data_IF_754236348841
#
_entry.id   IF_754236348841
#
_cell.length_a   1.000
_cell.length_b   1.000
_cell.length_c   1.000
_cell.angle_alpha   90.00
_cell.angle_beta   90.00
_cell.angle_gamma   90.00
#
_symmetry.space_group_name_H-M   'P 1'
#
loop_
_entity.id
_entity.type
_entity.pdbx_description
1 polymer ?
#
# COMPACT_ATOMS: atom_id res chain seq x y z
N UNK A 1 -10.12 25.43 -12.54
CA UNK A 1 -10.22 25.35 -11.55
C UNK A 1 -9.23 24.68 -10.16
N UNK A 2 -7.88 25.46 -10.33
CA UNK A 2 -7.14 24.81 -9.33
C UNK A 2 -7.40 23.90 -8.45
N UNK A 3 -7.10 22.84 -7.82
CA UNK A 3 -7.55 22.28 -6.81
C UNK A 3 -6.69 22.59 -5.56
N UNK A 4 -7.04 23.02 -4.42
CA UNK A 4 -6.36 23.49 -3.23
C UNK A 4 -6.59 22.53 -2.29
N UNK A 5 -5.28 22.07 -1.51
CA UNK A 5 -4.91 21.66 -0.40
C UNK A 5 -6.37 21.40 0.49
N UNK A 6 -7.09 20.86 1.72
CA UNK A 6 -8.30 20.92 2.24
C UNK A 6 -7.34 20.61 3.63
N UNK A 7 -7.20 21.89 4.35
CA UNK A 7 -6.84 21.52 5.51
C UNK A 7 -6.93 20.54 7.10
N UNK A 8 -8.81 20.62 7.05
CA UNK A 8 -9.16 20.07 7.65
C UNK A 8 -9.28 18.53 7.65
N UNK A 9 -9.73 18.26 6.42
CA UNK A 9 -9.61 16.59 5.83
C UNK A 9 -7.84 16.29 5.98
N UNK A 10 -7.06 16.33 5.78
CA UNK A 10 -6.12 16.35 6.36
C UNK A 10 -5.90 16.22 7.69
N UNK A 11 -6.02 16.97 8.36
CA UNK A 11 -6.67 16.69 10.06
C UNK A 11 -6.92 16.19 10.84
N UNK A 12 -8.14 15.84 10.32
CA UNK A 12 -9.33 14.73 10.31
C UNK A 12 -8.62 13.01 10.08
N UNK A 13 -8.01 13.09 8.85
CA UNK A 13 -7.15 11.79 8.54
C UNK A 13 -6.54 11.50 9.50
N UNK A 14 -5.50 12.59 9.43
CA UNK A 14 -4.38 11.82 10.43
C UNK A 14 -4.56 11.93 11.85
N UNK A 15 -5.79 12.36 12.47
CA UNK A 15 -5.98 12.32 13.63
C UNK A 15 -6.66 10.90 13.68
N UNK A 16 -7.87 10.65 12.87
CA UNK A 16 -8.72 9.30 12.88
C UNK A 16 -7.58 8.17 12.99
N UNK A 17 -6.80 8.02 12.01
CA UNK A 17 -5.72 7.02 11.74
C UNK A 17 -4.76 6.69 13.23
N UNK A 18 -4.60 7.70 13.43
CA UNK A 18 -3.35 7.90 14.40
C UNK A 18 -3.88 7.44 15.99
N UNK A 19 -5.70 7.95 15.70
CA UNK A 19 -5.76 8.06 16.89
C UNK A 19 -6.43 6.48 16.88
N UNK A 20 -7.31 5.89 16.28
CA UNK A 20 -7.44 4.45 16.07
C UNK A 20 -5.78 3.38 16.45
N UNK A 21 -5.01 4.01 16.05
CA UNK A 21 -3.94 3.15 16.30
C UNK A 21 -3.47 3.13 17.87
N UNK A 22 -3.46 4.37 18.64
CA UNK A 22 -3.34 4.93 19.97
C UNK A 22 -4.80 3.89 20.35
N UNK A 23 -5.48 4.33 20.39
CA UNK A 23 -6.81 3.35 20.53
C UNK A 23 -6.68 2.04 20.79
N UNK A 24 -6.43 1.34 20.08
CA UNK A 24 -6.12 -0.40 19.20
C UNK A 24 -4.83 -0.47 20.18
N UNK A 25 -3.82 0.61 20.71
CA UNK A 25 -2.64 -0.20 21.69
C UNK A 25 -3.01 0.38 23.25
N UNK A 26 -4.22 0.72 22.95
CA UNK A 26 -4.78 1.23 24.44
C UNK A 26 -4.04 0.72 25.74
N UNK A 27 -4.01 -0.38 25.64
CA UNK A 27 -4.17 -1.59 27.06
C UNK A 27 -2.85 -2.33 26.93
N UNK A 28 -2.43 -2.31 25.84
CA UNK A 28 -0.14 -2.19 25.61
C UNK A 28 0.35 -1.31 26.30
N UNK A 29 -0.45 -0.31 25.79
CA UNK A 29 0.76 1.22 26.46
C UNK A 29 0.57 1.10 27.67
N UNK A 30 -0.52 0.83 28.34
CA UNK A 30 -0.78 0.80 30.43
C UNK A 30 -0.19 -0.72 30.91
N UNK A 31 0.05 -1.85 29.99
CA UNK A 31 0.59 -2.94 29.97
C UNK A 31 2.04 -3.20 30.92
N UNK A 32 2.55 -4.27 30.44
CA UNK A 32 4.38 -4.14 31.24
C UNK A 32 4.96 -4.01 30.27
N UNK A 33 6.25 -3.81 30.91
CA UNK A 33 7.25 -3.16 29.84
C UNK A 33 7.58 -3.23 28.93
N UNK A 34 7.84 -4.57 28.60
CA UNK A 34 7.99 -5.06 27.08
C UNK A 34 6.43 -4.92 26.45
N UNK A 35 5.55 -5.11 26.77
CA UNK A 35 3.98 -4.79 25.68
C UNK A 35 4.36 -3.36 25.82
N UNK A 36 4.79 -2.25 26.69
CA UNK A 36 4.56 -0.93 26.52
C UNK A 36 5.55 -0.72 25.42
N UNK A 37 7.18 -1.16 25.29
CA UNK A 37 8.25 -0.78 24.68
C UNK A 37 7.63 -1.19 23.02
N UNK A 38 7.08 -2.49 22.55
CA UNK A 38 6.20 -2.79 21.64
C UNK A 38 5.35 -1.94 20.64
N UNK A 39 4.32 -1.48 21.55
CA UNK A 39 3.56 -0.64 21.25
C UNK A 39 3.75 0.47 20.74
N UNK A 40 4.82 1.30 21.76
CA UNK A 40 5.53 2.67 21.22
C UNK A 40 6.02 2.46 20.13
N UNK A 41 7.05 1.87 20.54
CA UNK A 41 7.69 1.35 18.83
C UNK A 41 7.29 1.09 17.21
N UNK A 42 6.35 0.16 17.47
CA UNK A 42 4.96 0.18 16.78
C UNK A 42 4.44 1.69 16.15
N UNK A 43 3.96 2.35 16.65
CA UNK A 43 3.71 3.52 16.72
C UNK A 43 4.62 4.33 16.60
N UNK A 44 5.82 4.78 17.03
CA UNK A 44 6.72 5.14 16.27
C UNK A 44 7.12 4.91 14.82
N UNK A 45 6.90 3.61 14.84
CA UNK A 45 7.32 2.87 12.81
C UNK A 45 6.20 3.76 11.91
N UNK A 46 4.69 3.71 13.16
CA UNK A 46 3.78 4.40 11.93
C UNK A 46 3.79 5.58 11.21
N UNK A 47 4.40 6.23 12.30
CA UNK A 47 4.65 7.73 11.88
C UNK A 47 5.72 7.79 10.41
N UNK A 48 6.68 7.20 10.94
CA UNK A 48 7.97 6.94 10.34
C UNK A 48 7.75 6.43 8.23
N UNK A 49 6.76 5.04 8.57
CA UNK A 49 6.25 4.43 7.65
C UNK A 49 5.17 5.04 6.92
N UNK A 50 4.49 6.31 7.20
CA UNK A 50 3.37 7.45 7.10
C UNK A 50 3.98 8.27 6.25
N UNK A 51 5.29 9.07 6.82
CA UNK A 51 5.95 9.93 6.25
C UNK A 51 6.76 9.75 4.95
N UNK A 52 7.12 7.83 4.83
CA UNK A 52 8.23 7.56 4.18
C UNK A 52 7.28 7.73 2.62
N UNK A 53 6.24 7.31 2.70
CA UNK A 53 4.88 6.21 1.78
C UNK A 53 4.32 8.35 1.40
N UNK A 54 4.13 8.95 2.14
CA UNK A 54 3.56 10.56 1.58
C UNK A 54 4.89 10.95 0.74
N UNK A 55 6.60 10.35 0.83
CA UNK A 55 7.44 11.48 0.42
C UNK A 55 7.32 10.71 -0.96
N UNK A 56 7.24 9.31 -0.86
CA UNK A 56 7.48 8.68 -2.27
C UNK A 56 6.20 9.06 -3.29
N UNK A 57 5.14 9.38 -2.50
CA UNK A 57 4.30 10.00 -3.63
C UNK A 57 4.27 11.19 -4.29
N UNK A 58 4.72 12.11 -3.57
CA UNK A 58 4.92 13.45 -3.38
C UNK A 58 6.26 14.07 -4.44
N UNK A 59 7.18 13.26 -4.10
CA UNK A 59 8.78 13.53 -4.32
C UNK A 59 9.47 12.35 -5.48
N UNK A 60 9.92 12.67 -6.17
CA UNK A 60 11.22 11.58 -7.35
C UNK A 60 12.04 12.30 -6.57
N UNK A 61 12.62 10.81 -7.10
CA UNK A 61 14.16 10.33 -6.03
C UNK A 61 15.18 11.70 -6.49
N UNK A 62 15.95 12.24 -5.44
CA UNK A 62 16.91 12.85 -5.72
C UNK A 62 18.73 12.67 -6.70
N UNK A 63 18.49 13.80 -7.61
CA UNK A 63 18.79 13.57 -8.86
C UNK A 63 20.28 12.66 -8.61
N UNK A 64 21.17 12.72 -7.62
CA UNK A 64 22.47 11.85 -7.38
C UNK A 64 21.99 10.27 -6.89
N UNK A 65 20.75 10.24 -6.82
CA UNK A 65 20.13 8.57 -6.83
C UNK A 65 19.50 8.19 -7.65
N UNK A 66 19.08 8.59 -8.56
CA UNK A 66 18.50 8.14 -10.00
C UNK A 66 19.65 7.62 -10.73
N UNK A 67 21.39 8.32 -10.70
CA UNK A 67 21.83 7.66 -11.58
C UNK A 67 22.48 6.17 -10.79
N UNK A 68 22.29 5.99 -9.73
CA UNK A 68 22.58 4.45 -9.11
C UNK A 68 21.89 3.29 -10.30
N UNK A 69 22.38 2.18 -10.62
CA UNK A 69 21.58 1.04 -11.34
C UNK A 69 21.00 0.42 -10.92
N UNK A 70 20.88 0.41 -9.16
CA UNK A 70 19.88 -0.20 -8.55
C UNK A 70 18.67 0.61 -7.71
N UNK A 71 19.80 1.48 -7.49
CA UNK A 71 19.20 2.77 -6.16
C UNK A 71 17.79 3.37 -7.11
N UNK A 72 18.35 3.98 -8.02
CA UNK A 72 17.99 4.55 -9.23
C UNK A 72 16.01 4.25 -9.44
N UNK A 73 15.99 2.94 -9.93
CA UNK A 73 15.53 2.04 -10.12
C UNK A 73 14.48 1.78 -9.12
N UNK A 74 14.88 0.92 -8.02
CA UNK A 74 14.20 0.63 -7.23
C UNK A 74 14.39 1.44 -5.48
N UNK A 75 14.80 2.27 -5.42
CA UNK A 75 15.28 2.95 -4.46
C UNK A 75 13.76 2.94 -3.65
N UNK A 76 12.73 3.41 -3.95
CA UNK A 76 11.50 3.57 -3.04
C UNK A 76 10.76 2.50 -2.68
N UNK A 77 11.15 0.95 -3.21
CA UNK A 77 10.63 0.00 -3.21
C UNK A 77 11.60 -0.70 -2.16
N UNK A 78 13.05 -0.91 -2.24
CA UNK A 78 14.05 -1.01 -1.03
C UNK A 78 13.61 -0.54 0.08
N UNK A 79 13.08 0.80 0.06
CA UNK A 79 13.07 1.55 1.44
C UNK A 79 11.36 0.93 1.81
N UNK A 80 10.79 1.19 1.64
CA UNK A 80 9.44 0.49 1.91
C UNK A 80 9.61 -1.09 1.83
N UNK A 81 10.34 -1.84 1.29
CA UNK A 81 10.21 -3.42 1.47
C UNK A 81 11.26 -3.46 2.78
N UNK A 82 12.29 -2.63 3.05
CA UNK A 82 13.31 -2.52 4.37
C UNK A 82 12.08 -2.09 5.56
N UNK A 83 11.55 -1.30 5.93
CA UNK A 83 10.26 -0.75 6.83
C UNK A 83 9.22 -2.03 6.94
N UNK A 84 8.87 -2.87 5.84
CA UNK A 84 8.09 -3.70 6.10
C UNK A 84 8.69 -5.05 6.50
N UNK A 85 9.88 -5.24 6.27
CA UNK A 85 10.89 -6.35 6.82
C UNK A 85 10.96 -5.96 8.27
N UNK A 86 11.44 -4.67 8.85
CA UNK A 86 11.37 -4.20 9.98
C UNK A 86 10.17 -4.95 10.88
N UNK A 87 8.93 -4.43 10.19
CA UNK A 87 7.75 -4.78 11.20
C UNK A 87 7.69 -6.15 10.72
N UNK A 88 7.47 -6.88 10.10
CA UNK A 88 8.05 -8.55 9.94
C UNK A 88 9.32 -9.15 11.13
N UNK A 89 9.75 -8.44 11.22
CA UNK A 89 10.82 -8.79 11.87
C UNK A 89 10.86 -8.68 13.49
N UNK A 90 10.34 -7.88 14.13
CA UNK A 90 10.01 -7.51 15.05
C UNK A 90 8.57 -8.31 15.51
N UNK A 91 7.76 -8.52 14.74
CA UNK A 91 7.09 -9.73 14.71
C UNK A 91 6.82 -10.72 14.81
N UNK A 92 8.10 -11.64 14.76
CA UNK A 92 8.50 -12.80 14.59
C UNK A 92 7.90 -13.50 15.76
N UNK A 93 7.96 -15.20 15.13
CA UNK A 93 7.18 -15.78 16.37
C UNK A 93 7.82 -15.69 17.55
N UNK A 94 7.23 -15.62 19.11
CA UNK A 94 7.87 -15.95 20.60
C UNK A 94 9.30 -17.00 20.39
N UNK A 95 9.28 -18.28 19.86
CA UNK A 95 10.21 -18.80 19.61
C UNK A 95 11.08 -18.57 19.63
N UNK A 96 11.15 -17.43 18.52
CA UNK A 96 12.55 -16.76 17.98
C UNK A 96 13.01 -14.87 18.59
N UNK A 97 12.33 -15.26 19.63
CA UNK A 97 12.26 -13.62 20.56
C UNK A 97 11.77 -12.61 19.69
N UNK A 98 10.56 -12.49 19.03
CA UNK A 98 9.38 -11.53 18.83
C UNK A 98 8.33 -11.64 19.31
N UNK A 99 7.42 -10.26 18.95
CA UNK A 99 6.20 -10.08 19.51
C UNK A 99 5.18 -10.68 18.71
N UNK A 100 4.51 -12.37 18.79
CA UNK A 100 3.79 -12.32 17.82
C UNK A 100 2.79 -11.99 18.19
N UNK A 101 2.05 -11.39 19.26
CA UNK A 101 0.47 -10.64 19.50
C UNK A 101 0.51 -9.44 18.72
N UNK A 102 1.53 -8.92 18.32
CA UNK A 102 1.76 -7.90 17.72
C UNK A 102 1.40 -7.93 16.21
N UNK A 103 0.91 -9.06 15.87
CA UNK A 103 0.89 -9.12 13.94
C UNK A 103 -0.20 -8.17 13.47
N UNK A 104 -1.35 -8.05 13.99
CA UNK A 104 -2.66 -7.48 13.63
C UNK A 104 -2.10 -6.16 13.42
N UNK A 105 -1.36 -5.54 14.52
CA UNK A 105 -1.04 -4.23 14.58
C UNK A 105 0.35 -3.74 13.59
N UNK A 106 0.79 -4.56 13.79
CA UNK A 106 1.72 -3.90 12.63
C UNK A 106 1.60 -4.56 11.40
N UNK A 107 1.15 -5.59 10.93
CA UNK A 107 0.93 -6.02 9.69
C UNK A 107 -0.30 -5.37 8.72
N UNK A 108 -1.51 -5.19 9.85
CA UNK A 108 -2.61 -4.64 9.16
C UNK A 108 -2.53 -3.32 9.83
N UNK A 109 -2.35 -2.46 10.47
CA UNK A 109 -2.48 -1.78 11.26
C UNK A 109 -1.74 -0.48 10.36
N UNK A 110 -0.30 -1.13 10.46
CA UNK A 110 0.79 -0.06 10.17
C UNK A 110 1.04 -0.15 8.58
N UNK A 111 1.11 -1.11 7.96
CA UNK A 111 1.73 -1.79 6.89
C UNK A 111 0.72 -1.26 5.78
N UNK A 112 -0.50 -1.96 6.04
CA UNK A 112 -1.59 -1.57 4.99
C UNK A 112 -2.72 -0.56 5.60
N UNK A 113 -2.60 -0.31 6.85
CA UNK A 113 -3.67 0.47 7.01
C UNK A 113 -2.92 1.96 7.22
N UNK A 114 -1.71 2.12 6.90
CA UNK A 114 -1.07 2.95 7.17
C UNK A 114 -0.12 3.43 5.26
N UNK A 115 -0.64 2.64 4.82
CA UNK A 115 -0.34 2.55 3.06
C UNK A 115 -1.78 3.59 2.83
N UNK A 116 -2.70 3.07 3.01
CA UNK A 116 -4.62 3.60 2.88
C UNK A 116 -4.24 5.09 3.14
N UNK A 117 -4.14 5.39 4.63
CA UNK A 117 -3.81 6.60 5.31
C UNK A 117 -2.71 7.58 4.56
N UNK A 118 -2.05 7.09 4.01
CA UNK A 118 -0.40 7.88 3.38
C UNK A 118 -1.28 8.59 1.55
N UNK A 119 -1.80 7.07 1.54
CA UNK A 119 -2.70 7.91 -0.02
C UNK A 119 -3.65 8.45 0.11
N UNK A 120 -4.34 8.29 0.98
CA UNK A 120 -5.30 9.58 1.23
C UNK A 120 -4.90 10.75 1.83
N UNK A 121 -3.97 10.83 2.31
CA UNK A 121 -3.40 12.28 2.88
C UNK A 121 -2.76 13.10 1.74
N UNK A 122 -1.90 12.63 1.07
CA UNK A 122 -1.63 12.98 -0.59
C UNK A 122 -2.94 13.48 -1.51
N UNK A 123 -3.50 12.80 -1.63
CA UNK A 123 -4.87 12.84 -2.61
C UNK A 123 -5.52 14.16 -1.85
N UNK A 124 -5.35 14.36 -0.51
CA UNK A 124 -5.82 15.93 0.40
C UNK A 124 -5.14 16.70 0.23
N UNK A 125 -3.66 16.77 0.10
CA UNK A 125 -2.47 17.21 0.07
C UNK A 125 -2.28 18.45 -1.55
N UNK A 126 -2.88 17.23 -2.36
CA UNK A 126 -2.57 17.51 -4.00
C UNK A 126 -3.60 19.42 -4.21
N UNK A 127 -2.20 19.77 -4.86
CA UNK A 127 -2.52 21.07 -5.44
C UNK A 127 -2.49 20.99 -6.98
N UNK A 128 -2.77 21.61 -7.91
CA UNK A 128 -2.55 21.57 -9.51
C UNK A 128 -3.94 21.71 -10.30
N UNK A 129 -3.55 21.77 -11.68
CA UNK A 129 -4.81 22.03 -12.39
C UNK A 129 -5.54 20.99 -13.38
N UNK A 130 -4.91 19.76 -12.69
CA UNK A 130 -5.61 18.49 -13.16
C UNK A 130 -7.27 18.59 -12.62
N UNK A 131 -8.13 17.60 -13.31
CA UNK A 131 -9.62 17.41 -12.91
C UNK A 131 -9.66 16.65 -11.82
N UNK A 132 -8.72 15.36 -11.30
CA UNK A 132 -9.49 15.26 -10.06
C UNK A 132 -7.74 15.07 -9.15
N UNK A 133 -8.13 15.22 -7.65
CA UNK A 133 -7.19 14.88 -6.57
C UNK A 133 -6.31 13.45 -6.75
N UNK A 134 -7.31 12.13 -6.88
CA UNK A 134 -6.35 11.28 -7.60
C UNK A 134 -5.06 11.23 -8.59
N UNK A 135 -4.80 12.04 -9.07
CA UNK A 135 -3.75 12.46 -9.97
C UNK A 135 -2.34 12.44 -8.93
N UNK A 136 -2.45 13.05 -7.74
CA UNK A 136 -1.25 12.85 -6.81
C UNK A 136 -0.68 11.39 -6.42
N UNK A 137 -1.50 10.05 -7.02
CA UNK A 137 -0.98 9.06 -6.78
C UNK A 137 -0.86 8.45 -8.18
N UNK A 138 -0.58 9.24 -9.60
CA UNK A 138 0.10 9.39 -11.04
C UNK A 138 1.51 8.27 -10.87
N UNK A 139 2.05 9.24 -10.27
CA UNK A 139 3.15 8.21 -9.79
C UNK A 139 3.03 6.98 -9.35
N UNK A 140 2.08 6.46 -8.75
CA UNK A 140 1.90 5.20 -8.29
C UNK A 140 0.95 4.47 -8.96
N UNK A 141 0.14 4.71 -9.69
CA UNK A 141 -0.75 4.21 -11.02
C UNK A 141 -0.21 4.12 -11.99
N UNK A 142 0.53 5.21 -12.60
CA UNK A 142 0.99 5.49 -14.07
C UNK A 142 2.45 4.16 -14.36
N UNK A 143 2.70 3.61 -13.63
CA UNK A 143 3.61 2.53 -13.50
C UNK A 143 2.83 1.14 -14.03
N UNK A 144 1.40 1.14 -13.78
CA UNK A 144 0.85 -0.21 -14.01
C UNK A 144 0.35 -0.76 -15.56
N UNK A 145 0.56 -1.25 -16.63
CA UNK A 145 0.37 -1.91 -17.48
C UNK A 145 -1.27 -1.70 -17.96
N UNK A 146 -1.71 -0.76 -17.89
CA UNK A 146 -3.33 -0.52 -19.07
C UNK A 146 -3.41 -0.73 -20.29
N UNK A 147 -4.55 -1.67 -20.48
CA UNK A 147 -5.39 -1.53 -21.69
C UNK A 147 -6.06 -0.42 -22.18
N UNK A 148 -5.34 -0.11 -23.33
CA UNK A 148 -5.90 1.05 -23.86
C UNK A 148 -7.43 0.60 -24.87
N UNK A 149 -7.81 1.66 -25.01
CA UNK A 149 -9.42 1.49 -25.96
C UNK A 149 -8.31 1.69 -27.37
N UNK A 150 -8.58 0.62 -28.24
CA UNK A 150 -8.28 0.81 -29.36
C UNK A 150 -8.62 2.02 -30.11
N UNK A 151 -7.39 2.49 -30.84
CA UNK A 151 -8.21 3.82 -31.61
C UNK A 151 -8.76 3.45 -33.26
N UNK A 152 -8.44 2.32 -33.90
CA UNK A 152 -9.66 2.02 -34.74
C UNK A 152 -10.93 1.41 -34.40
N UNK A 153 -12.20 2.31 -34.63
CA UNK A 153 -13.17 1.88 -34.81
C UNK A 153 -13.39 0.54 -35.14
N UNK A 154 -13.76 -0.16 -34.00
CA UNK A 154 -14.14 -2.08 -34.13
C UNK A 154 -15.16 -2.64 -34.50
N UNK A 155 -14.51 -3.09 -34.87
CA UNK A 155 -16.27 -3.82 -35.84
C UNK A 155 -16.70 -5.15 -34.91
N UNK A 156 -18.07 -4.94 -35.76
CA UNK A 156 -18.92 -5.80 -34.62
C UNK A 156 -18.28 -7.36 -34.27
N UNK A 157 -18.11 -8.02 -35.53
CA UNK A 157 -17.41 -9.13 -35.48
C UNK A 157 -16.55 -9.33 -34.88
N UNK A 158 -15.63 -8.19 -34.77
CA UNK A 158 -14.32 -8.57 -33.97
C UNK A 158 -14.72 -8.47 -32.21
N UNK A 159 -14.97 -7.71 -32.68
CA UNK A 159 -15.99 -7.92 -30.67
C UNK A 159 -16.40 -8.93 -30.19
N UNK A 160 -17.35 -9.72 -31.24
CA UNK A 160 -17.70 -10.42 -31.11
C UNK A 160 -17.18 -11.85 -30.63
N UNK A 161 -15.99 -12.05 -31.76
CA UNK A 161 -14.72 -12.87 -31.50
C UNK A 161 -13.83 -12.57 -30.51
N UNK A 162 -13.68 -11.40 -29.94
CA UNK A 162 -12.66 -11.35 -28.58
C UNK A 162 -12.97 -11.81 -27.46
N UNK A 163 -14.50 -11.12 -27.22
CA UNK A 163 -15.37 -11.81 -26.31
C UNK A 163 -15.81 -13.48 -26.26
N UNK A 164 -15.75 -13.69 -27.48
CA UNK A 164 -15.82 -15.37 -27.32
C UNK A 164 -14.59 -15.91 -26.89
N UNK A 165 -13.71 -15.53 -27.38
CA UNK A 165 -12.13 -15.61 -27.35
C UNK A 165 -11.62 -15.71 -25.98
N UNK A 166 -12.12 -14.66 -25.19
CA UNK A 166 -11.93 -14.49 -23.72
C UNK A 166 -12.79 -15.66 -22.90
N UNK A 167 -13.69 -15.61 -23.45
CA UNK A 167 -14.56 -16.71 -22.79
C UNK A 167 -14.13 -18.10 -22.68
N UNK A 168 -13.52 -18.69 -23.89
CA UNK A 168 -12.45 -19.80 -23.97
C UNK A 168 -11.47 -20.12 -23.36
N UNK A 169 -10.87 -18.83 -22.85
CA UNK A 169 -9.78 -18.94 -22.03
C UNK A 169 -10.24 -18.37 -20.67
N UNK A 170 -11.04 -18.08 -20.05
CA UNK A 170 -11.79 -18.31 -18.89
C UNK A 170 -12.04 -19.52 -18.71
N UNK A 171 -12.70 -20.38 -19.61
CA UNK A 171 -13.00 -21.22 -19.12
C UNK A 171 -12.03 -22.76 -19.23
N UNK A 172 -11.23 -22.64 -20.00
CA UNK A 172 -9.79 -23.08 -20.34
C UNK A 172 -8.84 -22.84 -18.72
N UNK A 173 -8.77 -21.43 -17.73
CA UNK A 173 -8.09 -21.45 -16.80
C UNK A 173 -9.38 -21.68 -15.43
N UNK A 174 -10.42 -21.99 -15.53
CA UNK A 174 -10.88 -22.10 -14.43
C UNK A 174 -10.84 -24.00 -14.39
N UNK A 175 -10.43 -24.58 -15.16
CA UNK A 175 -10.28 -26.21 -15.51
C UNK A 175 -8.62 -26.08 -15.03
N UNK A 176 -7.99 -25.25 -14.66
CA UNK A 176 -6.54 -25.43 -14.25
C UNK A 176 -6.46 -25.57 -12.98
N UNK A 177 -5.71 -26.39 -12.12
CA UNK A 177 -5.61 -26.33 -10.76
C UNK A 177 -4.57 -25.73 -10.46
N UNK A 178 -4.65 -24.69 -9.81
CA UNK A 178 -3.99 -23.80 -8.74
C UNK A 178 -2.56 -24.50 -8.06
N UNK A 179 -1.66 -24.11 -8.79
CA UNK A 179 -0.05 -25.03 -8.14
C UNK A 179 0.22 -24.76 -6.63
N UNK A 180 0.16 -25.95 -5.46
CA UNK A 180 0.16 -25.47 -4.34
C UNK A 180 -0.71 -25.58 -3.38
N UNK A 181 -2.21 -25.55 -4.19
CA UNK A 181 -3.00 -26.37 -3.02
C UNK A 181 -3.77 -28.03 -3.68
N UNK A 182 -2.94 -28.04 -1.82
CA UNK A 182 -3.46 -29.36 -1.86
C UNK A 182 -4.55 -30.01 -2.49
N UNK A 183 -4.99 -31.02 -2.71
CA UNK A 183 -6.18 -31.25 -3.42
C UNK A 183 -7.56 -31.82 -2.34
N UNK A 184 -7.08 -31.58 -0.85
CA UNK A 184 -7.80 -31.74 -0.02
C UNK A 184 -9.16 -30.76 0.11
N UNK A 185 -10.41 -31.12 -0.33
CA UNK A 185 -11.27 -30.33 -0.28
C UNK A 185 -11.62 -29.47 0.99
N UNK A 186 -11.74 -28.08 0.89
CA UNK A 186 -12.81 -27.18 1.66
C UNK A 186 -13.34 -28.13 2.52
N UNK A 187 -13.10 -28.72 3.27
CA UNK A 187 -14.36 -28.78 4.74
C UNK A 187 -14.36 -27.71 5.26
#
# INVERSE_FOLDING_TARGET
MKHKPIPWAIALTGALYFGLLIYWQSDELNGTSEQMAAAQFGLVLSVIYVAYLMWCFQRDLPKGLQDAPVIGRYGKLIGWLALTSIAVWYVRPSAWGGYDEGVGFFLVGIVLLGFAAAAILTCFMWSGDKSSRLYALSRFVDVYPTITKPERHVRFNEKMWTTTFVLIIYFAMTNVMLYGLSGQALD
#
